data_IF_969207049091
#
_entry.id   IF_969207049091
#
_cell.length_a   1.000
_cell.length_b   1.000
_cell.length_c   1.000
_cell.angle_alpha   90.00
_cell.angle_beta   90.00
_cell.angle_gamma   90.00
#
_symmetry.space_group_name_H-M   'P 1'
#
loop_
_entity.id
_entity.type
_entity.pdbx_description
1 polymer ?
#
# COMPACT_ATOMS: atom_id res chain seq x y z
N UNK A 1 7.53 16.08 6.24
CA UNK A 1 6.00 15.67 6.64
C UNK A 1 5.74 14.24 7.73
N UNK A 2 4.84 14.79 8.60
CA UNK A 2 3.87 13.95 9.50
C UNK A 2 3.21 12.48 8.74
N UNK A 3 4.22 11.33 9.31
CA UNK A 3 3.27 10.34 8.84
C UNK A 3 1.95 9.70 9.49
N UNK A 4 1.03 9.31 8.87
CA UNK A 4 -0.34 9.06 9.28
C UNK A 4 -0.49 7.88 9.60
N UNK A 5 -1.53 6.94 10.40
CA UNK A 5 -1.71 5.53 10.45
C UNK A 5 -3.23 5.64 10.17
N UNK A 6 -3.99 6.26 10.12
CA UNK A 6 -5.92 6.39 9.33
C UNK A 6 -6.39 4.99 10.03
N UNK A 7 -5.95 4.81 11.49
CA UNK A 7 -6.67 3.33 12.08
C UNK A 7 -6.45 2.40 11.37
N UNK A 8 -5.98 2.27 10.45
CA UNK A 8 -5.18 1.02 9.68
C UNK A 8 -3.96 0.23 9.83
N UNK A 9 -3.84 -0.59 9.64
CA UNK A 9 -2.39 -1.44 10.09
C UNK A 9 -1.08 -0.92 8.38
N UNK A 10 0.11 -0.96 9.42
CA UNK A 10 0.64 -0.56 8.69
C UNK A 10 2.02 -1.32 8.94
N UNK A 11 3.37 -1.89 7.92
CA UNK A 11 4.59 -2.08 8.32
C UNK A 11 5.32 -1.14 9.19
N UNK A 12 5.39 -0.05 9.25
CA UNK A 12 5.90 0.87 9.74
C UNK A 12 5.00 1.23 11.14
N UNK A 13 3.97 0.62 11.89
CA UNK A 13 3.66 0.73 13.18
C UNK A 13 4.58 1.20 14.12
N UNK A 14 5.64 0.17 13.88
CA UNK A 14 6.65 -0.27 15.10
C UNK A 14 8.35 -0.01 14.74
N UNK A 15 8.11 1.01 13.10
CA UNK A 15 9.60 1.82 12.83
C UNK A 15 8.94 3.32 12.32
N UNK A 16 8.81 3.85 12.96
CA UNK A 16 8.52 5.27 12.70
C UNK A 16 9.49 5.61 11.96
N UNK A 17 11.00 5.73 11.57
CA UNK A 17 12.11 5.78 11.67
C UNK A 17 12.32 5.60 10.13
N UNK A 18 11.97 4.62 9.54
CA UNK A 18 11.90 3.89 8.57
C UNK A 18 10.54 4.59 8.02
N UNK A 19 9.84 4.82 8.37
CA UNK A 19 8.63 5.65 7.27
C UNK A 19 9.41 7.23 7.40
N UNK A 20 9.59 7.49 8.22
CA UNK A 20 10.33 9.59 7.87
C UNK A 20 11.49 8.97 7.08
N UNK A 21 12.17 8.48 6.95
CA UNK A 21 13.09 8.37 5.80
C UNK A 21 12.45 7.78 4.56
N UNK A 22 11.69 6.87 4.42
CA UNK A 22 11.24 7.19 3.17
C UNK A 22 10.38 8.63 2.59
N UNK A 23 9.47 8.99 3.41
CA UNK A 23 9.19 10.74 3.23
C UNK A 23 10.23 11.19 2.74
N UNK A 24 11.55 11.04 3.65
CA UNK A 24 13.05 12.50 3.28
C UNK A 24 12.87 11.98 2.11
N UNK A 25 13.44 10.66 1.61
CA UNK A 25 14.04 10.36 -0.13
C UNK A 25 12.73 11.02 -0.88
N UNK A 26 11.49 10.65 -0.80
CA UNK A 26 10.33 11.39 -1.80
C UNK A 26 10.62 12.74 -1.72
N UNK A 27 10.44 13.75 -0.81
CA UNK A 27 10.78 14.94 -0.98
C UNK A 27 12.01 15.34 -1.73
N UNK A 28 13.45 14.64 -1.55
CA UNK A 28 14.43 14.86 -1.72
C UNK A 28 14.28 14.92 -3.41
N UNK A 29 14.02 13.44 -4.06
CA UNK A 29 13.80 13.02 -4.92
C UNK A 29 12.80 13.30 -5.81
N UNK A 30 11.88 13.93 -5.73
CA UNK A 30 11.01 14.66 -6.06
C UNK A 30 10.26 13.95 -7.28
N UNK A 31 9.69 12.66 -7.40
CA UNK A 31 9.27 11.39 -8.39
C UNK A 31 8.14 11.87 -8.75
N UNK A 32 7.93 11.78 -9.72
CA UNK A 32 6.69 11.82 -10.33
C UNK A 32 5.90 10.60 -10.64
N UNK A 33 6.22 9.54 -10.83
CA UNK A 33 6.19 8.02 -11.33
C UNK A 33 6.85 7.16 -9.95
N UNK A 34 5.67 6.89 -9.42
CA UNK A 34 5.92 6.03 -7.79
C UNK A 34 5.49 4.68 -7.77
N UNK A 35 6.11 3.48 -7.64
CA UNK A 35 6.07 2.42 -7.51
C UNK A 35 5.94 1.52 -6.11
N UNK A 36 5.01 1.04 -5.90
CA UNK A 36 4.80 0.50 -4.53
C UNK A 36 4.80 -1.06 -4.69
N UNK A 37 5.52 -1.80 -4.41
CA UNK A 37 5.50 -3.78 -4.17
C UNK A 37 4.67 -3.64 -2.72
N UNK A 38 4.07 -4.59 -2.39
CA UNK A 38 3.25 -4.46 -1.16
C UNK A 38 2.19 -3.05 -0.38
N UNK A 39 1.40 -2.71 -1.06
CA UNK A 39 0.32 -2.27 -0.60
C UNK A 39 -0.60 -2.78 0.57
N UNK A 40 -0.53 -3.63 1.21
CA UNK A 40 -1.11 -3.93 2.15
C UNK A 40 -2.59 -3.45 2.49
N UNK A 41 -2.74 -2.35 3.78
CA UNK A 41 -3.96 -1.86 4.64
C UNK A 41 -3.98 -0.01 3.22
N UNK A 42 -2.87 0.28 2.95
CA UNK A 42 -2.96 1.22 1.91
C UNK A 42 -2.39 2.72 2.78
N UNK A 43 -1.76 2.38 4.12
CA UNK A 43 -0.96 3.23 4.39
C UNK A 43 -0.06 4.59 4.21
N UNK A 44 0.78 3.46 3.84
CA UNK A 44 1.79 3.94 3.12
C UNK A 44 1.73 4.95 1.92
N UNK A 45 0.95 3.94 0.70
CA UNK A 45 0.42 4.74 -0.36
C UNK A 45 -0.38 6.06 -0.25
N UNK A 46 -1.18 6.09 1.33
CA UNK A 46 -2.10 6.98 1.34
C UNK A 46 -0.91 7.94 1.64
N UNK A 47 -0.34 7.84 2.43
CA UNK A 47 1.01 9.24 3.01
C UNK A 47 1.98 9.36 1.79
N UNK A 48 2.81 8.59 0.87
CA UNK A 48 2.87 8.48 -0.61
C UNK A 48 1.97 9.51 -1.37
N UNK A 49 1.01 9.56 -1.66
CA UNK A 49 0.46 9.79 -2.37
C UNK A 49 -0.20 11.13 -1.80
N UNK A 50 0.07 11.64 -0.85
CA UNK A 50 -0.32 13.14 0.01
C UNK A 50 0.71 13.92 -0.38
N UNK A 51 2.18 13.25 -0.27
CA UNK A 51 3.35 13.79 -0.51
C UNK A 51 3.56 13.97 -1.67
N UNK A 52 3.19 13.45 -2.47
CA UNK A 52 3.61 13.43 -4.26
C UNK A 52 2.71 14.68 -5.03
N UNK A 53 1.37 14.33 -4.47
CA UNK A 53 0.60 15.60 -4.79
C UNK A 53 0.80 16.67 -4.59
N UNK A 54 1.48 17.40 -3.06
CA UNK A 54 2.36 18.27 -2.93
C UNK A 54 3.47 19.40 -3.44
N UNK A 55 4.42 17.99 -3.12
CA UNK A 55 5.08 18.26 -3.92
C UNK A 55 5.31 18.62 -5.63
N UNK A 56 4.46 17.57 -6.13
CA UNK A 56 4.67 17.79 -7.43
C UNK A 56 2.93 18.43 -8.17
N UNK A 57 2.18 19.77 -7.28
CA UNK A 57 1.40 20.19 -7.62
C UNK A 57 0.23 18.75 -8.05
N UNK A 58 -0.26 17.95 -7.40
CA UNK A 58 -1.12 16.92 -8.40
C UNK A 58 -0.59 16.32 -9.53
N UNK A 59 0.46 17.01 -10.32
CA UNK A 59 1.28 16.48 -11.19
C UNK A 59 1.72 14.66 -11.12
N UNK A 60 1.26 13.70 -10.65
CA UNK A 60 2.04 12.31 -10.17
C UNK A 60 1.22 11.14 -10.83
N UNK A 61 1.83 10.15 -11.26
CA UNK A 61 1.20 8.72 -11.12
C UNK A 61 1.42 8.22 -9.50
N UNK A 62 0.94 7.31 -9.12
CA UNK A 62 1.14 5.78 -8.50
C UNK A 62 0.45 5.05 -8.82
N UNK A 63 1.53 3.79 -8.95
CA UNK A 63 1.66 2.50 -9.34
C UNK A 63 1.52 1.51 -7.60
N UNK A 64 0.22 0.85 -7.32
CA UNK A 64 0.62 -0.06 -5.96
C UNK A 64 -0.03 -1.49 -6.60
N UNK A 65 1.09 -2.36 -6.42
CA UNK A 65 0.77 -3.94 -6.84
C UNK A 65 1.07 -4.69 -5.35
N UNK A 66 -0.26 -5.29 -5.37
CA UNK A 66 -0.47 -6.28 -3.96
C UNK A 66 -1.37 -7.64 -4.46
N UNK A 67 -1.96 -8.84 -3.76
CA UNK A 67 -2.32 -9.68 -3.64
C UNK A 67 -3.86 -9.31 -3.39
N UNK A 68 -3.90 -8.14 -3.11
CA UNK A 68 -5.34 -7.75 -2.21
C UNK A 68 -5.59 -8.78 -1.18
N UNK A 69 -6.50 -8.95 -1.67
CA UNK A 69 -8.03 -10.40 -0.65
C UNK A 69 -7.45 -11.31 -1.37
N UNK A 70 -7.15 -12.52 -0.28
CA UNK A 70 -7.41 -13.87 -0.65
C UNK A 70 -6.86 -14.25 -1.99
N UNK A 71 -5.77 -14.78 -1.76
CA UNK A 71 -5.51 -16.12 -2.77
C UNK A 71 -5.38 -17.15 -2.72
N UNK A 72 -6.09 -18.40 -3.28
CA UNK A 72 -5.92 -19.55 -3.37
C UNK A 72 -4.79 -20.61 -3.22
N UNK A 73 -3.60 -19.98 -3.00
CA UNK A 73 -1.96 -20.39 -2.53
C UNK A 73 -1.75 -20.57 -1.39
N UNK A 74 -1.49 -21.34 -0.89
CA UNK A 74 -0.75 -21.93 0.59
C UNK A 74 0.44 -21.11 1.14
N UNK A 75 1.39 -20.71 0.14
CA UNK A 75 2.63 -20.06 0.16
C UNK A 75 2.18 -18.58 1.28
N UNK A 76 1.06 -18.38 0.06
CA UNK A 76 0.43 -16.46 0.22
C UNK A 76 -0.24 -17.09 1.62
N UNK A 77 -0.99 -17.90 2.13
CA UNK A 77 -1.78 -17.65 3.39
C UNK A 77 -0.97 -18.34 4.61
N UNK A 78 0.40 -18.57 4.20
CA UNK A 78 1.47 -18.87 5.47
C UNK A 78 1.92 -17.51 5.74
N UNK A 79 2.27 -15.96 4.31
CA UNK A 79 2.57 -14.96 4.60
C UNK A 79 1.92 -13.88 4.85
N UNK A 80 0.48 -14.29 4.19
CA UNK A 80 -0.80 -13.36 5.15
C UNK A 80 -1.63 -14.48 6.26
N UNK A 81 -0.69 -13.85 7.26
CA UNK A 81 -1.46 -14.93 8.53
C UNK A 81 -2.59 -14.36 8.89
N UNK A 82 -3.51 -15.02 9.59
CA UNK A 82 -4.95 -14.81 10.09
C UNK A 82 -5.23 -13.86 10.56
N UNK A 83 -3.67 -13.17 11.75
CA UNK A 83 -3.38 -11.78 12.09
C UNK A 83 -4.15 -10.91 11.45
N UNK A 84 -3.86 -10.68 10.33
CA UNK A 84 -4.15 -8.91 9.33
C UNK A 84 -5.18 -9.04 9.01
N UNK A 85 -6.49 -9.76 9.10
CA UNK A 85 -7.84 -9.21 9.28
C UNK A 85 -8.19 -8.72 10.79
N UNK A 86 -7.52 -8.70 11.72
CA UNK A 86 -7.63 -8.99 13.48
C UNK A 86 -7.48 -6.88 13.55
N UNK A 87 -8.12 -6.42 13.81
CA UNK A 87 -8.06 -5.01 14.04
C UNK A 87 -7.76 -4.84 15.34
N UNK A 88 -6.43 -4.33 15.83
CA UNK A 88 -6.13 -4.16 17.64
C UNK A 88 -7.08 -3.91 18.52
N UNK A 89 -7.94 -2.85 17.82
CA UNK A 89 -8.90 -2.36 18.82
C UNK A 89 -10.39 -3.51 18.26
N UNK A 90 -10.91 -3.84 19.44
CA UNK A 90 -11.66 -4.93 19.80
C UNK A 90 -13.51 -4.14 19.22
N UNK A 91 -13.76 -3.19 19.48
CA UNK A 91 -14.54 -1.73 19.06
C UNK A 91 -14.56 -2.19 17.71
N UNK A 92 -13.54 -1.40 17.26
CA UNK A 92 -13.21 -1.12 15.72
C UNK A 92 -13.59 -2.66 14.73
N UNK A 93 -12.80 -3.97 15.41
CA UNK A 93 -13.09 -5.01 14.57
C UNK A 93 -14.55 -5.48 14.60
N UNK A 94 -15.25 -5.22 15.51
CA UNK A 94 -16.42 -5.82 15.38
C UNK A 94 -17.31 -4.71 14.36
N UNK A 95 -16.72 -3.80 14.51
CA UNK A 95 -17.59 -2.84 13.65
C UNK A 95 -17.59 -2.78 12.15
N UNK A 96 -15.97 -2.88 12.12
CA UNK A 96 -15.33 -3.20 10.43
C UNK A 96 -15.65 -4.59 9.90
N UNK A 97 -15.47 -5.54 10.99
CA UNK A 97 -15.24 -7.24 10.36
C UNK A 97 -16.85 -7.45 10.41
N UNK A 98 -17.54 -7.31 11.41
CA UNK A 98 -19.03 -7.82 11.87
C UNK A 98 -20.11 -7.19 11.57
N UNK A 99 -20.01 -5.69 11.22
CA UNK A 99 -21.08 -5.03 11.45
C UNK A 99 -21.22 -4.58 9.64
N UNK A 100 -20.22 -4.10 9.00
CA UNK A 100 -19.92 -3.20 8.14
C UNK A 100 -19.45 -4.45 7.16
N UNK A 101 -18.99 -5.71 7.29
CA UNK A 101 -17.99 -6.58 6.76
C UNK A 101 -17.17 -6.32 5.83
N UNK A 102 -16.67 -5.07 6.33
CA UNK A 102 -15.54 -4.52 5.41
C UNK A 102 -14.09 -5.07 4.87
N UNK A 103 -14.12 -5.82 4.22
CA UNK A 103 -12.13 -5.97 4.01
C UNK A 103 -11.81 -5.20 3.29
N UNK A 104 -10.79 -4.67 4.36
CA UNK A 104 -9.85 -3.38 4.88
C UNK A 104 -8.60 -3.38 3.71
N UNK A 105 -8.44 -4.52 3.34
CA UNK A 105 -7.24 -5.28 1.98
C UNK A 105 -7.95 -5.40 1.19
N UNK A 106 -8.97 -5.55 0.69
CA UNK A 106 -9.90 -5.80 -0.39
C UNK A 106 -9.28 -4.28 -2.01
N UNK A 107 -9.08 -4.27 -2.82
CA UNK A 107 -8.97 -3.44 -3.57
C UNK A 107 -9.73 -2.49 -3.61
N UNK A 108 -10.59 -2.76 -3.87
CA UNK A 108 -12.09 -1.92 -3.28
C UNK A 108 -11.74 -0.79 -2.23
N UNK A 109 -11.64 -1.11 -1.49
CA UNK A 109 -11.34 -0.76 0.10
C UNK A 109 -10.57 0.14 0.12
N UNK A 110 -9.41 -0.24 -0.52
CA UNK A 110 -7.79 0.70 -0.71
C UNK A 110 -8.31 1.59 -2.22
N UNK A 111 -9.00 1.42 -3.02
CA UNK A 111 -9.23 2.70 -4.09
C UNK A 111 -10.13 3.87 -3.19
N UNK A 112 -11.10 3.20 -2.21
CA UNK A 112 -11.99 3.95 -1.79
C UNK A 112 -11.25 4.70 -0.82
N UNK A 113 -10.19 4.59 -0.15
CA UNK A 113 -9.13 5.10 1.13
C UNK A 113 -8.31 5.99 0.13
N UNK A 114 -8.06 5.33 -0.91
CA UNK A 114 -7.17 6.75 -1.96
C UNK A 114 -7.85 7.89 -2.88
N UNK A 115 -9.31 7.64 -2.62
CA UNK A 115 -10.30 8.53 -3.53
C UNK A 115 -9.87 9.95 -4.15
N UNK A 116 -9.39 10.49 -3.13
CA UNK A 116 -9.01 11.99 -2.98
C UNK A 116 -7.81 11.50 -4.41
N UNK A 117 -7.11 11.17 -4.41
CA UNK A 117 -5.93 10.42 -5.76
C UNK A 117 -6.70 9.25 -7.04
N UNK A 118 -7.74 9.58 -7.01
CA UNK A 118 -8.79 8.66 -8.25
C UNK A 118 -7.55 8.28 -9.65
N UNK A 119 -7.64 9.64 -9.94
CA UNK A 119 -6.99 10.20 -11.25
C UNK A 119 -5.45 9.54 -11.44
N UNK A 120 -4.69 9.85 -9.87
CA UNK A 120 -3.56 9.99 -10.23
C UNK A 120 -2.94 7.94 -9.65
N UNK A 121 -3.79 7.15 -9.09
CA UNK A 121 -3.58 5.75 -8.75
C UNK A 121 -4.26 4.81 -9.18
N UNK A 122 -2.89 3.86 -10.09
CA UNK A 122 -3.29 2.74 -10.54
C UNK A 122 -3.09 1.60 -9.20
N UNK A 123 -3.73 0.49 -9.43
CA UNK A 123 -3.93 -0.75 -8.49
C UNK A 123 -3.35 -2.05 -9.33
N UNK A 124 -2.93 -2.75 -9.38
CA UNK A 124 -2.83 -3.70 -9.73
C UNK A 124 -2.91 -5.06 -8.81
N UNK A 125 -3.71 -6.10 -9.27
CA UNK A 125 -4.13 -7.34 -8.21
C UNK A 125 -3.41 -8.32 -8.65
N UNK A 126 -2.23 -8.88 -8.07
CA UNK A 126 -1.92 -10.32 -8.21
C UNK A 126 -0.33 -10.09 -7.48
N UNK A 127 0.65 -10.97 -8.41
CA UNK A 127 1.81 -11.42 -7.91
C UNK A 127 2.82 -9.60 -8.74
N UNK A 128 3.73 -9.71 -7.73
CA UNK A 128 4.41 -9.00 -8.30
C UNK A 128 5.26 -8.87 -10.22
N UNK A 129 5.63 -10.08 -9.79
CA UNK A 129 6.42 -11.32 -11.21
C UNK A 129 5.33 -11.09 -12.59
N UNK A 130 3.93 -11.22 -12.21
CA UNK A 130 3.19 -10.85 -13.72
C UNK A 130 2.45 -9.57 -13.42
N UNK A 131 2.40 -8.59 -12.44
CA UNK A 131 1.93 -7.80 -12.37
C UNK A 131 2.53 -6.13 -13.02
N UNK A 132 4.17 -6.82 -13.10
CA UNK A 132 5.41 -5.99 -13.28
C UNK A 132 5.25 -5.34 -15.00
N UNK A 133 4.81 -7.12 -15.39
CA UNK A 133 4.61 -7.12 -17.13
C UNK A 133 4.11 -5.61 -17.36
N UNK A 134 2.95 -5.39 -16.66
CA UNK A 134 1.96 -4.67 -17.57
C UNK A 134 2.20 -3.22 -17.26
N UNK A 135 3.24 -2.87 -16.16
CA UNK A 135 3.74 -1.25 -15.84
C UNK A 135 5.01 -1.34 -16.89
N UNK A 136 5.01 0.03 -18.08
CA UNK A 136 6.11 0.75 -17.86
C UNK A 136 6.95 1.18 -17.35
N UNK A 137 8.04 0.34 -16.85
CA UNK A 137 9.02 0.46 -16.09
C UNK A 137 9.99 1.70 -16.53
N UNK A 138 10.21 2.15 -17.59
CA UNK A 138 10.97 3.36 -17.97
C UNK A 138 10.27 4.50 -17.64
N UNK A 139 9.53 4.78 -17.37
CA UNK A 139 8.88 5.93 -16.96
C UNK A 139 8.99 6.32 -15.28
N UNK A 140 9.49 4.88 -14.20
CA UNK A 140 9.00 4.86 -13.11
C UNK A 140 10.65 5.43 -12.39
N UNK A 141 9.58 6.61 -11.55
CA UNK A 141 10.95 7.47 -10.94
C UNK A 141 11.51 6.68 -9.55
N UNK A 142 10.43 5.99 -9.17
CA UNK A 142 10.91 5.44 -7.59
C UNK A 142 10.49 4.24 -7.33
N UNK A 143 11.17 3.51 -6.62
CA UNK A 143 10.44 1.93 -6.41
C UNK A 143 10.30 1.60 -5.04
N UNK A 144 9.18 1.29 -4.15
CA UNK A 144 9.51 0.88 -3.20
C UNK A 144 8.84 -0.55 -2.78
N UNK A 145 10.04 -1.49 -2.32
CA UNK A 145 9.88 -2.70 -2.44
C UNK A 145 9.13 -3.22 -0.17
N UNK A 146 8.15 -3.15 -0.08
CA UNK A 146 7.36 -3.76 1.23
C UNK A 146 6.46 -4.99 1.21
N UNK A 147 6.11 -5.53 0.18
CA UNK A 147 6.27 -7.31 -0.75
C UNK A 147 6.18 -8.41 0.35
N UNK A 148 6.19 -9.55 -0.11
CA UNK A 148 6.58 -10.51 0.77
C UNK A 148 8.09 -10.68 1.14
N UNK A 149 7.95 -11.24 1.98
CA UNK A 149 9.61 -11.44 2.88
C UNK A 149 9.72 -12.89 2.53
N UNK A 150 9.70 -13.65 1.89
CA UNK A 150 10.08 -14.99 1.76
C UNK A 150 11.27 -14.83 0.45
N UNK A 151 11.78 -15.84 0.97
CA UNK A 151 13.14 -15.84 -0.41
C UNK A 151 12.56 -16.32 -1.81
N UNK A 152 11.33 -16.73 -2.12
CA UNK A 152 10.25 -16.91 -2.89
C UNK A 152 9.79 -15.63 -3.90
N UNK A 153 9.26 -14.69 -2.88
CA UNK A 153 8.65 -13.55 -3.50
C UNK A 153 9.85 -12.30 -3.52
N UNK A 154 10.91 -12.26 -3.07
CA UNK A 154 12.13 -11.35 -3.43
C UNK A 154 13.01 -11.74 -4.49
#
# INVERSE_FOLDING_TARGET
MKFKYYFRKSSFKKDINSALLLMSQIENYQPKVFLEVGVFQGVTSRNVCELLNKINNGNFLFYGIDIFENTNNEIDNKEMTVKHNKISNPFKHLLFNIILKKNLFSIESIYKFLGKFKNNVKLYKGYSKTELSKIDLSIVDMVFLDGGHSFETV
#
